data_IF_656819759683
#
_entry.id   IF_656819759683
#
_cell.length_a   1.000
_cell.length_b   1.000
_cell.length_c   1.000
_cell.angle_alpha   90.00
_cell.angle_beta   90.00
_cell.angle_gamma   90.00
#
_symmetry.space_group_name_H-M   'P 1'
#
loop_
_entity.id
_entity.type
_entity.pdbx_description
1 polymer ?
#
# COMPACT_ATOMS: atom_id res chain seq x y z
N UNK A 1 -4.75 -29.71 1.37
CA UNK A 1 -3.47 -29.41 0.30
C UNK A 1 -3.06 -31.11 -0.22
N UNK A 2 -3.00 -31.85 0.33
CA UNK A 2 -3.35 -33.84 0.47
C UNK A 2 -3.87 -34.11 -0.82
N UNK A 3 -5.37 -34.32 -0.49
CA UNK A 3 -6.41 -34.06 -1.09
C UNK A 3 -6.33 -33.53 -2.53
N UNK A 4 -5.36 -32.42 -3.02
CA UNK A 4 -5.51 -31.82 -3.71
C UNK A 4 -4.41 -32.50 -4.84
N UNK A 5 -3.26 -32.57 -3.76
CA UNK A 5 -1.69 -33.22 -4.62
C UNK A 5 -2.06 -34.75 -5.12
N UNK A 6 -2.97 -35.00 -4.24
CA UNK A 6 -3.32 -36.76 -4.65
C UNK A 6 -4.24 -36.96 -6.04
N UNK A 7 -5.34 -35.68 -6.17
CA UNK A 7 -6.13 -35.71 -7.47
C UNK A 7 -5.29 -35.49 -8.45
N UNK A 8 -4.89 -34.62 -8.35
CA UNK A 8 -3.18 -33.93 -9.41
C UNK A 8 -2.50 -35.14 -10.20
N UNK A 9 -2.12 -35.81 -9.02
CA UNK A 9 -1.29 -36.86 -9.30
C UNK A 9 -1.93 -38.24 -9.70
N UNK A 10 -3.06 -38.25 -9.92
CA UNK A 10 -4.06 -39.61 -10.44
C UNK A 10 -4.53 -39.21 -11.51
N UNK A 11 -4.80 -37.47 -11.87
CA UNK A 11 -5.27 -37.14 -13.41
C UNK A 11 -4.31 -36.90 -14.08
N UNK A 12 -3.20 -35.94 -13.75
CA UNK A 12 -1.94 -35.45 -14.23
C UNK A 12 -0.55 -35.96 -14.55
N UNK A 13 -0.48 -36.68 -12.93
CA UNK A 13 1.16 -37.21 -12.27
C UNK A 13 1.33 -36.11 -11.70
N UNK A 14 2.09 -35.88 -11.20
CA UNK A 14 3.07 -34.90 -10.04
C UNK A 14 4.22 -34.81 -10.95
N UNK A 15 4.86 -35.78 -11.48
CA UNK A 15 6.15 -35.76 -12.23
C UNK A 15 5.92 -34.46 -13.56
N UNK A 16 4.49 -34.56 -13.90
CA UNK A 16 4.15 -33.84 -15.10
C UNK A 16 4.00 -32.25 -14.24
N UNK A 17 4.26 -32.09 -13.17
CA UNK A 17 3.23 -30.91 -12.73
C UNK A 17 4.25 -29.91 -11.74
N UNK A 18 4.45 -28.81 -12.04
CA UNK A 18 5.04 -27.68 -11.50
C UNK A 18 3.95 -27.15 -10.20
N UNK A 19 3.84 -27.49 -8.66
CA UNK A 19 3.59 -26.97 -7.57
C UNK A 19 4.12 -25.57 -7.31
N UNK A 20 3.33 -24.67 -7.11
CA UNK A 20 4.44 -23.37 -6.39
C UNK A 20 3.09 -22.62 -5.34
N UNK A 21 4.27 -23.01 -4.10
CA UNK A 21 3.16 -22.82 -3.00
C UNK A 21 3.81 -20.60 -2.72
N UNK A 22 2.76 -19.96 -2.62
CA UNK A 22 3.21 -18.57 -2.12
C UNK A 22 2.57 -17.83 -0.93
N UNK A 23 2.59 -17.38 -0.13
CA UNK A 23 2.48 -16.15 1.08
C UNK A 23 2.31 -15.14 0.28
N UNK A 24 1.30 -14.50 0.44
CA UNK A 24 1.11 -12.91 0.13
C UNK A 24 1.77 -11.85 1.82
N UNK A 25 2.26 -12.44 2.98
CA UNK A 25 2.39 -12.02 4.44
C UNK A 25 2.48 -12.94 5.16
N UNK A 26 2.69 -12.77 6.53
CA UNK A 26 2.34 -13.52 7.88
C UNK A 26 1.60 -12.62 8.75
N UNK A 27 0.52 -13.76 9.76
CA UNK A 27 -0.45 -13.09 10.28
C UNK A 27 1.03 -13.21 11.86
N UNK A 28 0.35 -12.21 12.27
CA UNK A 28 0.96 -11.55 13.40
C UNK A 28 -0.14 -11.35 14.27
N UNK A 29 -0.79 -12.65 15.36
CA UNK A 29 -1.70 -12.54 16.24
C UNK A 29 -1.11 -11.34 17.26
N UNK A 30 -2.62 -10.48 17.93
CA UNK A 30 -2.43 -9.57 18.99
C UNK A 30 -1.64 -10.08 19.97
N UNK A 31 -2.20 -11.26 20.62
CA UNK A 31 -1.69 -12.31 21.35
C UNK A 31 0.12 -12.29 21.41
N UNK A 32 0.92 -11.71 20.02
CA UNK A 32 2.02 -12.12 19.87
C UNK A 32 2.69 -10.47 20.31
N UNK A 33 2.63 -9.99 20.79
CA UNK A 33 2.88 -8.94 21.52
C UNK A 33 3.04 -8.93 23.37
N UNK A 34 4.54 -8.49 23.53
CA UNK A 34 5.08 -9.13 24.90
C UNK A 34 4.23 -7.99 25.57
N UNK A 35 3.09 -8.95 26.75
CA UNK A 35 2.41 -8.02 27.89
C UNK A 35 2.96 -6.66 27.75
N UNK A 36 2.50 -6.05 27.36
CA UNK A 36 2.88 -3.75 27.96
C UNK A 36 2.93 -3.60 26.54
N UNK A 37 2.88 -3.79 25.71
CA UNK A 37 2.82 -3.27 24.10
C UNK A 37 1.45 -2.91 23.66
N UNK A 38 1.16 -1.63 24.30
CA UNK A 38 -0.01 -0.81 23.65
C UNK A 38 0.09 -0.38 21.96
N UNK A 39 -0.33 -1.99 21.33
CA UNK A 39 -0.13 -0.95 20.19
C UNK A 39 -1.20 -0.18 19.75
N UNK A 40 -0.97 1.41 19.70
CA UNK A 40 -2.23 2.26 19.51
C UNK A 40 -2.48 2.10 17.79
N UNK A 41 -3.39 0.81 17.51
CA UNK A 41 -4.23 0.52 16.40
C UNK A 41 -5.08 1.71 16.47
N UNK A 42 -5.24 1.64 14.57
CA UNK A 42 -6.16 2.68 14.59
C UNK A 42 -7.22 2.27 12.48
N UNK A 43 -7.38 3.31 12.25
CA UNK A 43 -8.34 2.88 10.82
C UNK A 43 -7.51 4.27 9.92
N UNK A 44 -6.80 3.78 8.83
CA UNK A 44 -6.47 4.66 7.68
C UNK A 44 -7.49 4.69 6.72
N UNK A 45 -7.94 6.10 6.29
CA UNK A 45 -8.97 6.35 5.70
C UNK A 45 -8.90 6.82 3.99
N UNK A 46 -8.51 5.51 2.95
CA UNK A 46 -7.58 6.27 2.02
C UNK A 46 -8.65 7.63 1.25
N UNK A 47 -9.64 7.10 0.95
CA UNK A 47 -10.71 8.10 0.76
C UNK A 47 -10.75 9.71 1.21
N UNK A 48 -10.32 9.86 2.42
CA UNK A 48 -10.53 11.37 3.04
C UNK A 48 -8.71 11.19 2.78
N UNK A 49 -7.62 10.34 2.84
CA UNK A 49 -6.48 11.17 2.34
C UNK A 49 -6.61 11.57 1.30
N UNK A 50 -6.96 10.69 0.01
CA UNK A 50 -7.46 11.37 -1.14
C UNK A 50 -7.87 12.78 -1.51
N UNK A 51 -8.76 13.02 -0.51
CA UNK A 51 -9.58 14.06 -0.73
C UNK A 51 -8.73 15.52 -0.23
N UNK A 52 -7.90 14.90 0.82
CA UNK A 52 -7.19 16.25 2.24
C UNK A 52 -6.44 16.04 0.79
N UNK A 53 -5.95 15.36 0.23
CA UNK A 53 -4.13 15.59 -0.61
C UNK A 53 -4.79 16.64 -1.88
N UNK A 54 -5.52 16.27 -2.46
CA UNK A 54 -6.18 16.88 -3.69
C UNK A 54 -6.07 18.17 -3.47
N UNK A 55 -6.73 18.51 -2.36
CA UNK A 55 -7.45 19.80 -1.72
C UNK A 55 -6.19 20.87 -1.38
N UNK A 56 -4.69 20.03 -0.72
CA UNK A 56 -3.51 20.85 -0.39
C UNK A 56 -2.99 20.93 -1.34
N UNK A 57 -2.67 19.98 -2.65
CA UNK A 57 -2.19 20.20 -3.99
C UNK A 57 -3.01 21.63 -4.61
N UNK A 58 -4.33 21.41 -4.84
CA UNK A 58 -5.11 22.53 -5.20
C UNK A 58 -4.85 23.88 -4.84
N UNK A 59 -4.52 23.92 -3.35
CA UNK A 59 -4.12 25.31 -3.14
C UNK A 59 -2.81 25.74 -3.46
N UNK A 60 -1.89 24.86 -3.80
CA UNK A 60 -0.31 25.15 -3.97
C UNK A 60 -0.85 25.41 -5.31
N UNK A 61 -0.75 24.56 -6.20
CA UNK A 61 -1.03 24.93 -7.67
C UNK A 61 -2.63 24.64 -8.54
N UNK A 62 -2.92 24.84 -8.24
CA UNK A 62 -4.56 25.83 -8.83
C UNK A 62 -5.56 25.17 -8.79
N UNK A 63 -6.48 25.69 -8.86
CA UNK A 63 -8.18 24.42 -8.82
C UNK A 63 -9.13 24.14 -9.86
N UNK A 64 -7.78 24.31 -10.80
CA UNK A 64 -9.03 23.77 -11.96
C UNK A 64 -8.62 22.06 -12.47
N UNK A 65 -7.90 21.57 -11.84
CA UNK A 65 -7.78 19.88 -12.49
C UNK A 65 -7.73 19.56 -10.94
N UNK A 66 -8.11 17.58 -11.30
CA UNK A 66 -7.56 17.00 -9.75
C UNK A 66 -6.03 17.01 -10.14
N UNK A 67 -5.47 16.65 -9.26
CA UNK A 67 -3.94 16.20 -8.70
C UNK A 67 -4.28 14.48 -8.40
N UNK A 68 -4.52 14.08 -8.05
CA UNK A 68 -4.68 12.88 -7.36
C UNK A 68 -6.00 11.69 -8.30
N UNK A 69 -5.38 10.83 -8.88
CA UNK A 69 -5.93 9.72 -9.33
C UNK A 69 -6.33 8.97 -8.72
N UNK A 70 -6.14 8.35 -7.58
CA UNK A 70 -6.38 7.46 -6.98
C UNK A 70 -5.93 6.54 -6.03
N UNK A 71 -6.56 5.71 -4.94
CA UNK A 71 -5.32 4.74 -4.24
C UNK A 71 -5.74 3.52 -4.36
N UNK A 72 -4.61 2.37 -4.54
CA UNK A 72 -4.30 0.79 -4.82
C UNK A 72 -3.67 0.43 -3.97
N UNK A 73 -3.97 -0.53 -3.34
CA UNK A 73 -2.84 -1.60 -2.61
C UNK A 73 -1.84 -0.64 -1.55
N UNK A 74 -2.06 0.49 -0.86
CA UNK A 74 -0.99 0.76 0.09
C UNK A 74 -0.18 2.01 -0.59
N UNK A 75 -0.97 2.46 -2.29
CA UNK A 75 0.07 3.30 -3.27
C UNK A 75 -1.04 4.16 -3.76
N UNK A 76 -0.76 5.59 -4.33
CA UNK A 76 -1.55 6.58 -4.59
C UNK A 76 -0.76 7.01 -5.73
N UNK A 77 -1.91 6.81 -6.93
CA UNK A 77 -1.36 7.31 -7.62
C UNK A 77 -1.86 8.73 -8.30
N UNK A 78 -0.95 9.51 -8.84
CA UNK A 78 -0.81 10.87 -9.08
C UNK A 78 -1.61 10.90 -10.39
N UNK A 79 -2.46 12.07 -11.17
CA UNK A 79 -2.75 12.47 -12.30
C UNK A 79 -1.38 13.03 -12.89
N UNK A 80 -0.84 12.15 -13.51
CA UNK A 80 0.62 12.74 -14.05
C UNK A 80 0.38 13.60 -15.62
N UNK A 81 -1.08 13.46 -16.12
CA UNK A 81 -1.08 13.91 -17.39
C UNK A 81 -1.57 15.70 -17.12
N UNK A 82 -2.44 15.61 -15.69
CA UNK A 82 -2.82 16.95 -15.31
C UNK A 82 -1.11 17.83 -14.92
N UNK A 83 -0.60 16.76 -14.40
CA UNK A 83 1.27 17.48 -13.70
C UNK A 83 1.46 18.40 -15.08
N UNK A 84 1.70 17.24 -16.15
CA UNK A 84 2.63 17.45 -17.64
C UNK A 84 1.90 18.32 -18.17
N UNK A 85 0.39 18.48 -18.08
CA UNK A 85 -0.44 19.61 -18.63
C UNK A 85 0.24 21.28 -18.33
N UNK A 86 0.06 20.78 -16.92
CA UNK A 86 1.04 22.43 -16.17
C UNK A 86 2.38 22.49 -16.11
N UNK A 87 3.15 21.92 -16.85
CA UNK A 87 4.30 21.93 -16.73
C UNK A 87 5.10 21.48 -15.72
N UNK A 88 4.68 20.73 -14.55
CA UNK A 88 5.19 20.81 -12.99
C UNK A 88 5.92 19.71 -13.26
N UNK A 89 6.91 19.89 -12.15
CA UNK A 89 8.10 18.91 -12.00
C UNK A 89 7.40 17.54 -11.20
N UNK A 90 6.89 16.93 -11.68
CA UNK A 90 6.49 15.43 -10.59
C UNK A 90 7.46 15.18 -9.46
N UNK A 91 8.88 15.03 -9.67
CA UNK A 91 9.25 14.53 -8.14
C UNK A 91 9.29 16.20 -7.35
N UNK A 92 8.85 17.19 -7.66
CA UNK A 92 8.43 18.14 -6.39
C UNK A 92 7.05 17.92 -6.34
N UNK A 93 6.32 17.38 -6.80
CA UNK A 93 4.84 17.19 -6.67
C UNK A 93 4.71 15.89 -5.75
N UNK A 94 5.16 14.62 -6.15
CA UNK A 94 5.67 13.62 -5.58
C UNK A 94 6.37 13.93 -3.77
N UNK A 95 6.99 14.82 -3.90
CA UNK A 95 7.79 15.36 -2.59
C UNK A 95 7.06 15.91 -1.74
N UNK A 96 6.20 16.98 -2.06
CA UNK A 96 5.18 17.75 -1.35
C UNK A 96 3.98 16.95 -0.97
N UNK A 97 4.00 15.77 -1.79
CA UNK A 97 2.47 15.31 -1.56
C UNK A 97 2.96 13.81 -0.46
N UNK A 98 4.11 13.44 -0.41
CA UNK A 98 4.31 13.10 0.52
C UNK A 98 4.94 13.23 2.10
N UNK A 99 5.96 14.93 1.43
CA UNK A 99 5.50 15.49 3.29
C UNK A 99 4.19 15.80 3.67
N UNK A 100 2.99 16.08 3.32
CA UNK A 100 1.61 16.32 3.22
C UNK A 100 0.90 14.94 4.05
N UNK A 101 1.41 13.52 3.89
CA UNK A 101 0.72 12.44 3.63
C UNK A 101 1.26 12.02 4.96
N UNK A 102 3.07 11.97 5.30
CA UNK A 102 3.50 11.74 6.46
C UNK A 102 2.83 12.41 7.95
N UNK A 103 2.32 13.05 7.55
CA UNK A 103 1.27 13.94 8.93
C UNK A 103 0.25 13.09 9.02
N UNK A 104 -0.21 11.99 8.31
CA UNK A 104 -1.63 11.56 8.60
C UNK A 104 -1.41 10.53 9.56
N UNK A 105 -2.18 10.71 10.78
CA UNK A 105 -2.07 9.56 11.69
C UNK A 105 -2.42 8.15 11.29
N UNK A 106 -1.17 7.37 12.02
CA UNK A 106 -0.94 5.99 11.45
C UNK A 106 0.09 5.88 9.99
N UNK A 107 0.54 6.62 9.71
CA UNK A 107 0.98 6.60 8.88
C UNK A 107 2.90 6.39 9.53
N UNK A 108 3.47 5.45 8.80
CA UNK A 108 4.74 5.54 9.62
C UNK A 108 6.37 5.79 8.50
N UNK A 109 5.48 5.37 7.14
CA UNK A 109 6.89 6.16 6.24
C UNK A 109 5.86 6.05 4.81
N UNK A 110 5.99 7.48 4.35
CA UNK A 110 5.75 7.68 2.47
C UNK A 110 7.09 7.50 2.03
N UNK A 111 7.28 6.63 0.82
CA UNK A 111 7.93 6.43 -0.50
C UNK A 111 8.04 6.95 -1.20
N UNK A 112 8.44 7.88 -1.87
CA UNK A 112 8.18 8.50 -3.51
C UNK A 112 8.71 7.62 -4.41
N UNK A 113 7.89 7.19 -5.68
CA UNK A 113 8.38 6.43 -6.68
C UNK A 113 9.46 6.72 -7.27
N UNK A 114 9.87 8.10 -7.32
CA UNK A 114 11.45 8.52 -7.72
C UNK A 114 12.50 8.08 -6.35
N UNK A 115 12.15 8.09 -5.06
CA UNK A 115 13.07 7.64 -4.40
C UNK A 115 13.78 6.06 -4.27
N UNK A 116 12.54 5.53 -4.70
CA UNK A 116 12.94 3.54 -5.05
C UNK A 116 14.06 3.75 -5.76
N UNK A 117 13.71 4.60 -6.95
CA UNK A 117 14.74 4.70 -7.93
C UNK A 117 16.08 4.76 -7.70
N UNK A 118 16.43 6.20 -7.03
CA UNK A 118 17.53 6.76 -7.37
C UNK A 118 18.16 7.39 -5.62
N UNK A 119 17.18 7.09 -4.79
CA UNK A 119 17.36 6.81 -3.48
C UNK A 119 18.32 5.76 -2.65
N UNK A 120 19.23 6.17 -1.42
CA UNK A 120 19.66 4.74 -0.29
C UNK A 120 18.65 4.38 -0.22
N UNK A 121 18.77 2.84 -0.17
CA UNK A 121 17.88 2.04 0.41
C UNK A 121 18.05 1.36 1.46
N UNK A 122 17.66 2.23 2.39
CA UNK A 122 17.67 1.23 3.99
C UNK A 122 17.21 -0.34 3.73
N UNK A 123 16.95 -1.54 4.56
CA UNK A 123 16.66 -2.69 4.38
C UNK A 123 15.12 -2.46 4.24
N UNK A 124 13.89 -2.12 4.26
CA UNK A 124 12.41 -1.78 4.30
C UNK A 124 12.35 -1.04 2.79
N UNK A 125 13.40 -0.23 2.48
CA UNK A 125 13.01 0.45 1.02
C UNK A 125 13.65 -0.48 0.13
N UNK A 126 14.33 -1.42 0.44
CA UNK A 126 15.00 -2.17 -1.05
C UNK A 126 14.32 -3.36 -0.80
N UNK A 127 13.00 -3.82 -0.11
CA UNK A 127 11.26 -4.69 0.12
C UNK A 127 10.86 -3.84 -1.40
N UNK A 128 10.39 -3.19 -1.37
CA UNK A 128 9.26 -2.27 -1.59
C UNK A 128 9.63 -2.41 -3.13
N UNK A 129 10.78 -1.72 -3.36
CA UNK A 129 12.03 -1.90 -4.96
C UNK A 129 11.26 -3.53 -5.30
N UNK A 130 11.91 -4.06 -4.70
CA UNK A 130 12.09 -5.25 -4.88
C UNK A 130 10.34 -5.86 -5.84
N UNK A 131 9.48 -5.39 -4.90
CA UNK A 131 8.22 -5.81 -4.71
C UNK A 131 7.42 -4.97 -5.42
N UNK A 132 8.32 -4.03 -6.83
CA UNK A 132 7.21 -3.26 -7.27
C UNK A 132 7.73 -2.66 -8.72
N UNK A 133 7.10 -2.81 -9.73
CA UNK A 133 7.12 -2.43 -11.70
C UNK A 133 7.16 -1.60 -11.88
N UNK A 134 8.53 -0.87 -11.82
CA UNK A 134 8.87 0.56 -12.14
C UNK A 134 7.34 1.33 -13.32
N UNK A 135 7.06 0.70 -14.05
CA UNK A 135 6.11 1.43 -15.32
C UNK A 135 4.64 1.12 -14.17
N UNK A 136 4.49 0.44 -12.91
CA UNK A 136 3.00 0.33 -12.99
C UNK A 136 2.82 0.53 -11.57
N UNK A 137 4.20 0.96 -10.60
CA UNK A 137 3.73 1.52 -9.78
C UNK A 137 3.28 2.60 -9.43
N UNK A 138 2.66 3.00 -8.28
CA UNK A 138 2.05 4.06 -7.42
C UNK A 138 3.30 5.20 -7.41
N UNK A 139 3.02 6.42 -7.97
CA UNK A 139 3.78 7.70 -7.45
C UNK A 139 4.35 7.91 -5.64
N UNK A 140 3.53 7.41 -4.99
CA UNK A 140 3.71 7.16 -3.71
C UNK A 140 3.10 5.96 -2.49
N UNK A 141 4.09 5.50 -2.53
CA UNK A 141 3.57 4.00 -1.37
C UNK A 141 3.59 4.64 -0.12
N UNK A 142 2.51 4.14 0.97
CA UNK A 142 2.22 4.08 1.89
C UNK A 142 2.46 3.00 3.18
N UNK A 143 3.07 3.02 4.09
CA UNK A 143 3.66 2.11 4.93
C UNK A 143 2.65 2.48 6.52
N UNK A 144 1.99 2.11 6.59
CA UNK A 144 1.24 2.09 8.14
C UNK A 144 2.05 1.28 9.14
N UNK A 145 2.06 2.17 10.47
CA UNK A 145 2.20 1.48 11.89
C UNK A 145 1.50 -0.06 11.98
N UNK A 146 2.24 -0.88 12.74
CA UNK A 146 1.84 -2.08 12.83
C UNK A 146 0.36 -1.91 14.23
N UNK A 147 -0.57 -2.52 13.80
CA UNK A 147 -2.13 -2.27 14.39
C UNK A 147 -2.69 -1.08 13.49
N UNK A 148 -2.58 -0.76 12.54
CA UNK A 148 -3.31 0.24 11.91
C UNK A 148 -3.64 -0.56 10.70
N UNK A 149 -4.94 -0.35 10.47
CA UNK A 149 -5.94 -0.88 9.14
C UNK A 149 -6.49 -0.13 7.88
N UNK A 150 -6.71 -0.35 6.72
CA UNK A 150 -6.91 0.02 5.84
C UNK A 150 -8.56 -0.10 5.69
N UNK A 151 -9.36 1.35 6.01
CA UNK A 151 -11.03 1.51 6.24
C UNK A 151 -10.86 2.00 4.72
N UNK A 152 -11.58 1.16 3.78
CA UNK A 152 -11.77 2.08 1.94
C UNK A 152 -13.05 2.31 2.01
N UNK A 153 -13.89 2.42 3.28
CA UNK A 153 -15.68 3.47 3.12
C UNK A 153 -16.00 2.39 2.14
N UNK A 154 -16.20 1.17 1.99
CA UNK A 154 -16.92 0.88 1.29
C UNK A 154 -18.13 -0.05 1.65
N UNK A 155 -19.77 0.89 1.82
CA UNK A 155 -20.77 0.59 2.44
C UNK A 155 -21.01 -1.31 2.15
N UNK A 156 -20.66 -1.41 0.46
CA UNK A 156 -20.98 -2.16 0.22
C UNK A 156 -20.26 -3.74 0.21
N UNK A 157 -19.08 -3.25 0.30
CA UNK A 157 -18.11 -4.48 1.09
C UNK A 157 -18.56 -4.66 2.49
N UNK A 158 -19.60 -5.34 3.24
CA UNK A 158 -19.54 -5.91 4.48
C UNK A 158 -18.80 -7.07 4.00
N UNK A 159 -17.46 -6.98 3.51
CA UNK A 159 -16.40 -7.99 4.06
C UNK A 159 -16.59 -8.50 5.32
N UNK A 160 -17.28 -9.70 5.38
CA UNK A 160 -17.44 -10.40 6.68
C UNK A 160 -16.05 -10.70 7.39
N UNK A 161 -15.77 -9.76 7.96
CA UNK A 161 -14.15 -9.19 8.85
C UNK A 161 -14.83 -10.51 9.77
N UNK A 162 -14.01 -11.75 9.44
CA UNK A 162 -13.95 -13.13 10.24
C UNK A 162 -12.83 -12.11 11.58
N UNK A 163 -13.66 -12.11 12.52
CA UNK A 163 -12.98 -11.51 13.77
C UNK A 163 -11.92 -12.51 13.96
N UNK A 164 -10.43 -12.69 13.50
CA UNK A 164 -9.14 -12.96 13.69
C UNK A 164 -8.48 -11.56 13.76
N UNK A 165 -8.24 -11.12 15.04
CA UNK A 165 -7.56 -9.69 14.84
C UNK A 165 -6.17 -10.29 14.63
N UNK A 166 -5.80 -10.51 13.45
CA UNK A 166 -4.53 -10.62 12.78
C UNK A 166 -4.24 -9.21 11.91
N UNK A 167 -2.78 -8.81 12.05
CA UNK A 167 -2.10 -8.13 11.55
C UNK A 167 -1.58 -8.90 10.00
N UNK A 168 -2.17 -8.29 9.46
CA UNK A 168 -1.28 -8.62 7.81
C UNK A 168 0.13 -8.01 8.09
N UNK A 169 1.09 -8.81 7.44
CA UNK A 169 2.48 -7.76 7.33
C UNK A 169 2.84 -7.97 6.09
N UNK A 170 3.08 -7.59 5.15
CA UNK A 170 3.48 -7.65 4.11
C UNK A 170 5.36 -8.29 4.21
N UNK A 171 5.71 -9.53 3.35
CA UNK A 171 6.63 -9.96 3.44
C UNK A 171 7.50 -9.45 2.73
#
# INVERSE_FOLDING_TARGET
>A
IEKLLDTIDKKVGLANTLVVFTGSGYYKSEESYPDGLMVNGGEFHPKRCLALLNMYLMAIYGQHTSWVQGYYNNQIYLNRKAIEDAKLDLTTLQNKAAEFIQEFSGVQLVTTGRSLLTGDWNEGTAKFRQGTHHLRRGDLIIELHPGWKVNLDNPKEKVKIIRNNAVITPL
#
